data_IF_729139125337
#
_entry.id   IF_729139125337
#
_cell.length_a   1.000
_cell.length_b   1.000
_cell.length_c   1.000
_cell.angle_alpha   90.00
_cell.angle_beta   90.00
_cell.angle_gamma   90.00
#
_symmetry.space_group_name_H-M   'P 1'
#
loop_
_entity.id
_entity.type
_entity.pdbx_description
1 polymer ?
#
# COMPACT_ATOMS: atom_id res chain seq x y z
N UNK A 1 14.85 4.78 -20.74
CA UNK A 1 15.38 3.84 -19.23
C UNK A 1 13.72 3.28 -18.66
N UNK A 2 14.06 1.98 -18.47
CA UNK A 2 13.05 1.07 -17.71
C UNK A 2 12.80 1.37 -16.74
N UNK A 3 11.42 1.54 -16.31
CA UNK A 3 11.23 2.01 -14.87
C UNK A 3 11.20 0.56 -14.37
N UNK A 4 12.65 0.55 -13.43
CA UNK A 4 12.30 -0.49 -12.89
C UNK A 4 11.76 -0.36 -10.98
N UNK A 5 10.80 -1.36 -11.19
CA UNK A 5 9.54 -1.69 -10.23
C UNK A 5 10.89 -2.25 -9.01
N UNK A 6 10.65 -1.72 -7.71
CA UNK A 6 11.24 -1.62 -6.56
C UNK A 6 9.99 -2.29 -5.84
N UNK A 7 10.32 -3.36 -5.09
CA UNK A 7 9.72 -3.77 -3.91
C UNK A 7 10.50 -3.29 -2.86
N UNK A 8 9.30 -2.32 -1.62
CA UNK A 8 9.87 -1.72 0.04
C UNK A 8 9.20 -2.65 0.83
N UNK A 9 9.49 -2.92 1.50
CA UNK A 9 9.17 -3.90 2.96
C UNK A 9 8.98 -2.54 3.85
N UNK A 10 8.01 -1.89 4.67
CA UNK A 10 8.23 -0.94 5.47
C UNK A 10 7.55 -1.74 6.30
N UNK A 11 7.97 -1.37 7.64
CA UNK A 11 7.42 -2.00 9.17
C UNK A 11 7.56 -0.95 9.68
N UNK A 12 5.80 -0.79 10.29
CA UNK A 12 5.16 -0.35 11.57
C UNK A 12 6.03 -0.27 13.06
N UNK A 13 6.81 0.34 13.94
CA UNK A 13 6.80 -0.25 14.85
C UNK A 13 6.13 0.11 16.09
N UNK A 14 5.09 0.19 15.78
CA UNK A 14 3.91 0.52 16.46
C UNK A 14 3.06 -0.81 16.83
N UNK A 15 2.43 -0.98 15.51
CA UNK A 15 1.63 -2.39 15.44
C UNK A 15 2.54 -3.47 15.05
N UNK A 16 3.70 -3.31 14.71
CA UNK A 16 4.26 -4.54 14.85
C UNK A 16 3.94 -5.24 13.08
N UNK A 17 3.56 -4.28 12.40
CA UNK A 17 2.97 -4.91 10.54
C UNK A 17 4.03 -4.50 9.72
N UNK A 18 4.20 -5.43 8.62
CA UNK A 18 5.20 -5.34 7.28
C UNK A 18 4.23 -4.87 6.29
N UNK A 19 4.58 -3.79 5.61
CA UNK A 19 3.64 -3.30 4.77
C UNK A 19 4.76 -3.12 3.56
N UNK A 20 4.73 -4.20 2.22
CA UNK A 20 5.10 -4.62 0.90
C UNK A 20 4.91 -3.43 -0.02
N UNK A 21 5.59 -2.71 0.12
CA UNK A 21 4.53 -1.44 -1.20
C UNK A 21 5.84 -1.57 -2.95
N UNK A 22 5.15 -1.83 -3.95
CA UNK A 22 5.31 -1.37 -5.25
C UNK A 22 6.14 0.03 -5.74
N UNK A 23 6.94 0.26 -5.69
CA UNK A 23 7.58 1.21 -5.77
C UNK A 23 8.20 1.38 -7.40
N UNK A 24 8.02 3.02 -8.22
CA UNK A 24 9.56 2.68 -8.94
C UNK A 24 10.55 3.18 -8.49
N UNK A 25 11.93 2.77 -8.96
CA UNK A 25 13.29 3.03 -8.29
C UNK A 25 13.30 4.28 -7.90
N UNK A 26 13.07 5.18 -8.37
CA UNK A 26 13.10 6.68 -7.48
C UNK A 26 12.72 7.17 -6.39
N UNK A 27 11.33 6.68 -6.53
CA UNK A 27 10.80 6.44 -5.59
C UNK A 27 11.15 5.78 -4.45
N UNK A 28 11.52 4.89 -4.63
CA UNK A 28 11.91 3.71 -3.90
C UNK A 28 13.13 4.08 -3.20
N UNK A 29 14.19 4.77 -3.88
CA UNK A 29 15.52 5.55 -3.27
C UNK A 29 14.91 6.83 -2.46
N UNK A 30 14.02 7.58 -3.15
CA UNK A 30 13.21 8.68 -2.28
C UNK A 30 12.81 8.29 -1.61
N UNK A 31 11.99 6.72 -0.95
CA UNK A 31 11.81 6.61 -0.03
C UNK A 31 12.55 6.04 1.52
N UNK A 32 14.09 5.53 0.62
CA UNK A 32 14.96 5.08 1.55
C UNK A 32 15.74 6.51 2.17
N UNK A 33 15.89 7.32 1.26
CA UNK A 33 16.25 8.78 1.83
C UNK A 33 15.58 9.28 2.36
N UNK A 34 14.18 9.73 2.68
CA UNK A 34 13.44 10.72 2.69
C UNK A 34 12.74 9.86 3.93
N UNK A 35 12.70 10.20 5.26
CA UNK A 35 11.59 9.96 6.37
C UNK A 35 10.40 10.30 6.24
N UNK A 36 10.06 11.53 6.12
CA UNK A 36 8.95 12.01 5.49
C UNK A 36 7.77 10.74 4.65
N UNK A 37 8.89 10.81 3.25
CA UNK A 37 8.22 10.18 2.43
C UNK A 37 8.13 8.24 2.69
N UNK A 38 8.66 7.85 3.41
CA UNK A 38 8.31 7.00 3.80
C UNK A 38 7.57 6.32 4.79
N UNK A 39 7.23 7.45 6.04
CA UNK A 39 5.87 7.64 6.64
C UNK A 39 4.68 8.21 5.90
N UNK A 40 5.01 8.75 4.77
CA UNK A 40 3.14 9.06 4.25
C UNK A 40 2.95 7.66 3.35
N UNK A 41 3.96 7.23 2.58
CA UNK A 41 3.65 5.59 1.89
C UNK A 41 3.15 4.69 3.15
N UNK A 42 3.93 4.23 4.41
CA UNK A 42 3.43 3.75 5.56
C UNK A 42 1.88 3.94 5.72
N UNK A 43 1.45 5.30 6.35
CA UNK A 43 0.28 6.30 6.50
C UNK A 43 -0.62 5.18 5.65
N UNK A 44 -0.21 5.29 4.00
CA UNK A 44 -1.19 5.27 2.96
C UNK A 44 -1.19 3.77 2.95
N UNK A 45 -0.20 2.88 3.21
CA UNK A 45 -0.52 1.40 3.15
C UNK A 45 -0.97 0.95 4.39
N UNK A 46 -1.12 1.61 5.73
CA UNK A 46 -1.92 1.50 6.57
C UNK A 46 -3.02 1.59 6.20
N UNK A 47 -3.74 2.91 5.81
CA UNK A 47 -5.01 3.05 5.08
C UNK A 47 -5.80 2.14 4.29
N UNK A 48 -5.12 1.88 3.28
CA UNK A 48 -5.23 0.75 2.16
C UNK A 48 -5.23 -0.63 2.82
N UNK A 49 -4.44 -1.16 3.82
CA UNK A 49 -4.96 -2.22 4.41
C UNK A 49 -5.98 -2.06 5.41
N UNK A 50 -6.35 -1.23 6.04
CA UNK A 50 -7.09 -0.87 7.11
C UNK A 50 -8.91 -1.52 6.67
N UNK A 51 -8.83 -0.84 4.86
CA UNK A 51 -9.72 -0.86 4.43
C UNK A 51 -10.08 -2.41 4.08
N UNK A 52 -8.96 -3.03 3.18
CA UNK A 52 -9.12 -4.28 2.87
C UNK A 52 -9.03 -4.98 4.11
N UNK A 53 -8.72 -5.01 5.61
CA UNK A 53 -9.47 -5.64 6.49
C UNK A 53 -10.81 -5.48 6.41
N UNK A 54 -11.67 -4.04 6.51
CA UNK A 54 -13.23 -3.85 6.85
C UNK A 54 -13.78 -4.86 5.79
N UNK A 55 -12.95 -4.81 4.29
CA UNK A 55 -13.70 -5.63 3.06
C UNK A 55 -13.26 -7.17 3.07
N UNK A 56 -12.74 -7.94 4.30
CA UNK A 56 -12.73 -8.94 4.63
C UNK A 56 -13.99 -9.51 5.34
N UNK A 57 -14.50 -8.23 5.49
CA UNK A 57 -16.22 -8.47 5.94
C UNK A 57 -17.37 -8.35 4.86
N UNK A 58 -16.70 -7.17 3.72
CA UNK A 58 -17.74 -6.76 2.50
C UNK A 58 -17.04 -6.22 1.16
N UNK A 59 -17.12 -7.15 0.05
CA UNK A 59 -17.02 -5.85 -1.14
C UNK A 59 -15.82 -5.58 -1.92
N UNK A 60 -15.86 -6.39 -2.69
CA UNK A 60 -15.13 -6.25 -4.26
C UNK A 60 -15.15 -4.72 -4.80
N UNK A 61 -14.33 -4.01 -4.68
CA UNK A 61 -14.50 -2.73 -5.65
C UNK A 61 -14.22 -2.93 -6.88
N UNK A 62 -15.24 -3.51 -7.66
CA UNK A 62 -15.37 -3.65 -9.33
C UNK A 62 -15.78 -2.68 -9.72
N UNK A 63 -14.59 -1.38 -10.52
CA UNK A 63 -15.56 -0.30 -11.64
C UNK A 63 -16.34 -1.02 -12.55
N UNK A 64 -17.76 -0.37 -12.42
CA UNK A 64 -18.75 -0.67 -13.39
C UNK A 64 -20.05 -1.06 -12.90
N UNK A 65 -20.54 -1.05 -11.86
CA UNK A 65 -21.98 -1.07 -11.18
C UNK A 65 -23.17 -1.98 -11.62
N UNK A 66 -22.29 -3.09 -11.25
CA UNK A 66 -23.39 -4.19 -11.15
C UNK A 66 -23.29 -5.01 -10.35
N UNK A 67 -23.77 -4.60 -8.68
CA UNK A 67 -23.56 -6.14 -7.96
C UNK A 67 -24.85 -6.93 -8.20
N UNK A 68 -24.69 -8.64 -8.48
CA UNK A 68 -25.40 -9.65 -8.36
C UNK A 68 -25.54 -10.21 -7.11
N UNK A 69 -26.36 -10.46 -5.95
CA UNK A 69 -26.00 -10.80 -4.68
C UNK A 69 -27.22 -12.19 -4.93
N UNK A 70 -26.50 -13.54 -5.35
CA UNK A 70 -27.30 -14.63 -4.97
C UNK A 70 -27.23 -15.23 -3.61
#
# INVERSE_FOLDING_TARGET
MAASVEEICLIDAEMNKEYIILLNGLDAEKARTDVNFATQLLEKAKRDAAVQSIESNTLLVTNNGNIIIT
#
